data_IF_161636346196
#
_entry.id   IF_161636346196
#
_cell.length_a   1.000
_cell.length_b   1.000
_cell.length_c   1.000
_cell.angle_alpha   90.00
_cell.angle_beta   90.00
_cell.angle_gamma   90.00
#
_symmetry.space_group_name_H-M   'P 1'
#
loop_
_entity.id
_entity.type
_entity.pdbx_description
1 polymer ?
#
# COMPACT_ATOMS: atom_id res chain seq x y z
N UNK A 1 -44.90 12.90 21.95
CA UNK A 1 -44.25 13.84 20.87
C UNK A 1 -44.14 12.28 18.99
N UNK A 2 -45.51 12.75 18.27
CA UNK A 2 -44.72 11.82 17.40
C UNK A 2 -43.37 11.85 16.27
N UNK A 3 -42.89 11.20 15.89
CA UNK A 3 -41.31 10.76 15.54
C UNK A 3 -42.27 11.34 13.82
N UNK A 4 -40.90 12.40 13.41
CA UNK A 4 -41.23 12.46 11.88
C UNK A 4 -41.07 11.32 10.84
N UNK A 5 -42.28 11.37 10.27
CA UNK A 5 -42.41 10.56 9.08
C UNK A 5 -40.94 10.28 8.25
N UNK A 6 -40.03 11.23 8.29
CA UNK A 6 -38.92 11.15 7.57
C UNK A 6 -37.84 9.87 8.55
N UNK A 7 -37.78 10.05 9.58
CA UNK A 7 -37.25 9.62 11.27
C UNK A 7 -37.97 7.70 10.93
N UNK A 8 -39.00 7.94 11.06
CA UNK A 8 -39.91 6.77 11.02
C UNK A 8 -38.95 5.98 9.98
N UNK A 9 -38.78 6.35 8.50
CA UNK A 9 -38.42 5.53 7.74
C UNK A 9 -37.35 5.26 7.70
N UNK A 10 -36.08 6.02 8.04
CA UNK A 10 -34.51 5.44 8.45
C UNK A 10 -34.78 4.51 9.51
N UNK A 11 -35.45 3.93 10.56
CA UNK A 11 -35.76 2.88 10.73
C UNK A 11 -36.66 1.39 10.60
N UNK A 12 -37.58 1.65 9.62
CA UNK A 12 -38.70 0.42 9.22
C UNK A 12 -37.90 -0.24 7.93
N UNK A 13 -37.04 0.90 6.91
CA UNK A 13 -35.50 -0.27 5.94
C UNK A 13 -35.31 -1.12 6.73
N UNK A 14 -34.43 -0.91 7.39
CA UNK A 14 -33.42 -1.90 8.78
C UNK A 14 -34.52 -3.13 8.53
N UNK A 15 -35.39 -2.96 9.35
CA UNK A 15 -36.50 -4.03 9.94
C UNK A 15 -37.43 -4.97 8.77
N UNK A 16 -37.79 -4.11 7.85
CA UNK A 16 -37.88 -4.97 6.96
C UNK A 16 -37.17 -5.38 5.69
N UNK A 17 -36.09 -5.05 5.64
CA UNK A 17 -34.94 -6.07 4.92
C UNK A 17 -34.44 -7.25 5.97
N UNK A 18 -34.18 -6.99 6.71
CA UNK A 18 -33.80 -8.25 7.97
C UNK A 18 -35.12 -9.21 7.77
N UNK A 19 -36.14 -8.44 8.16
CA UNK A 19 -37.39 -9.62 8.09
C UNK A 19 -37.54 -10.66 6.73
N UNK A 20 -37.18 -9.95 5.41
CA UNK A 20 -37.17 -10.04 4.24
C UNK A 20 -36.11 -11.51 4.43
N UNK A 21 -34.46 -10.96 4.99
CA UNK A 21 -33.38 -11.81 4.88
C UNK A 21 -33.85 -13.06 5.89
N UNK A 22 -34.49 -13.04 6.55
CA UNK A 22 -34.94 -13.69 7.80
C UNK A 22 -35.03 -15.26 7.21
N UNK A 23 -34.43 -16.34 7.74
CA UNK A 23 -34.38 -17.79 7.17
C UNK A 23 -33.63 -18.15 5.97
N UNK A 24 -33.33 -16.90 4.50
CA UNK A 24 -32.96 -17.13 3.65
C UNK A 24 -30.78 -17.87 4.21
N UNK A 25 -31.09 -18.43 3.39
CA UNK A 25 -29.27 -18.83 3.28
C UNK A 25 -28.54 -18.43 2.82
N UNK A 26 -27.21 -17.88 3.22
CA UNK A 26 -26.35 -16.86 2.98
C UNK A 26 -25.77 -17.47 1.79
N UNK A 27 -26.07 -16.20 0.65
CA UNK A 27 -25.36 -16.75 -0.76
C UNK A 27 -23.98 -17.31 -0.67
N UNK A 28 -24.00 -18.29 -1.17
CA UNK A 28 -22.25 -18.73 -1.65
C UNK A 28 -21.94 -17.24 -2.71
N UNK A 29 -20.81 -17.12 -1.92
CA UNK A 29 -19.95 -16.35 -3.04
C UNK A 29 -18.72 -16.95 -3.29
N UNK A 30 -18.56 -16.84 -4.65
CA UNK A 30 -17.64 -17.08 -5.61
C UNK A 30 -16.76 -16.50 -4.86
N UNK A 31 -14.79 -17.65 -4.57
CA UNK A 31 -13.82 -16.76 -4.48
C UNK A 31 -13.24 -15.83 -5.15
N UNK A 32 -12.97 -14.77 -4.50
CA UNK A 32 -12.33 -13.30 -4.73
C UNK A 32 -11.41 -13.75 -5.85
N UNK A 33 -11.02 -13.31 -7.18
CA UNK A 33 -9.89 -13.22 -7.69
C UNK A 33 -8.73 -12.87 -7.05
N UNK A 34 -7.89 -13.43 -7.39
CA UNK A 34 -6.35 -12.65 -7.02
C UNK A 34 -5.76 -11.00 -7.75
N UNK A 35 -6.90 -10.51 -7.40
CA UNK A 35 -6.90 -9.03 -7.97
C UNK A 35 -6.93 -8.41 -6.79
N UNK A 36 -6.24 -7.11 -6.82
CA UNK A 36 -5.84 -5.97 -6.13
C UNK A 36 -6.38 -4.78 -6.20
N UNK A 37 -7.84 -4.13 -5.53
CA UNK A 37 -8.45 -3.27 -5.97
C UNK A 37 -7.99 -1.99 -5.10
N UNK A 38 -8.13 -1.02 -5.29
CA UNK A 38 -7.86 -0.08 -4.64
C UNK A 38 -8.72 1.37 -4.92
N UNK A 39 -8.62 2.11 -4.19
CA UNK A 39 -9.50 3.11 -4.15
C UNK A 39 -9.75 4.55 -3.86
N UNK A 40 -9.72 5.49 -4.13
CA UNK A 40 -9.98 6.75 -3.66
C UNK A 40 -11.60 7.27 -3.56
N UNK A 41 -11.58 8.60 -2.99
CA UNK A 41 -12.83 9.16 -3.58
C UNK A 41 -13.58 8.86 -4.60
N UNK A 42 -12.99 9.02 -6.15
CA UNK A 42 -14.01 8.99 -6.81
C UNK A 42 -13.36 8.34 -8.02
N UNK A 43 -12.09 7.15 -7.83
CA UNK A 43 -10.85 6.48 -8.84
C UNK A 43 -11.34 5.32 -8.23
N UNK A 44 -10.81 4.17 -8.77
CA UNK A 44 -10.70 2.63 -8.05
C UNK A 44 -9.61 2.02 -9.22
N UNK A 45 -8.51 1.46 -9.11
CA UNK A 45 -7.57 0.97 -9.52
C UNK A 45 -7.06 -0.74 -9.29
N UNK A 46 -6.94 -1.31 -10.63
CA UNK A 46 -6.88 -3.00 -10.74
C UNK A 46 -5.18 -3.12 -10.66
N UNK A 47 -5.27 -3.79 -9.81
CA UNK A 47 -3.32 -4.26 -10.03
C UNK A 47 -3.35 -5.61 -9.93
N UNK A 48 -3.00 -6.10 -11.82
CA UNK A 48 -3.51 -7.85 -11.40
C UNK A 48 -2.06 -8.02 -12.61
N UNK A 49 -1.48 -9.67 -12.42
CA UNK A 49 -0.47 -9.88 -13.21
C UNK A 49 -0.61 -9.83 -14.66
N UNK A 50 -1.81 -9.96 -15.05
CA UNK A 50 -2.09 -9.54 -16.99
C UNK A 50 -2.80 -8.35 -17.24
N UNK A 51 -2.66 -7.35 -16.32
CA UNK A 51 -2.72 -6.05 -16.52
C UNK A 51 -1.54 -5.55 -16.80
N UNK A 52 -1.40 -4.14 -17.58
CA UNK A 52 -0.82 -3.22 -17.53
C UNK A 52 0.10 -2.49 -16.37
N UNK A 53 1.29 -2.33 -16.21
CA UNK A 53 1.77 -1.97 -14.94
C UNK A 53 1.44 -0.79 -14.39
N UNK A 54 0.96 -0.58 -13.41
CA UNK A 54 0.87 0.21 -12.64
C UNK A 54 1.70 1.46 -11.74
N UNK A 55 1.89 2.25 -12.28
CA UNK A 55 3.23 3.02 -11.39
C UNK A 55 2.71 3.45 -9.92
N UNK A 56 3.58 3.32 -8.79
CA UNK A 56 3.19 4.20 -7.67
C UNK A 56 4.18 5.42 -7.72
N UNK A 57 3.94 6.65 -7.37
CA UNK A 57 4.58 7.36 -6.99
C UNK A 57 5.04 7.57 -5.31
N UNK A 58 6.72 6.99 -5.43
CA UNK A 58 7.25 7.10 -3.94
C UNK A 58 7.79 8.76 -3.50
N UNK A 59 7.60 9.64 -4.16
CA UNK A 59 8.40 10.62 -3.94
C UNK A 59 7.88 11.62 -2.41
N UNK A 60 6.72 11.31 -2.15
CA UNK A 60 6.41 11.82 -0.45
C UNK A 60 7.03 10.85 0.74
N UNK A 61 8.49 11.25 0.71
CA UNK A 61 8.97 10.20 1.49
C UNK A 61 10.26 11.20 2.05
N UNK A 62 10.19 11.67 3.45
CA UNK A 62 10.99 12.56 3.94
C UNK A 62 12.42 12.31 4.20
N UNK A 63 12.62 10.66 3.94
CA UNK A 63 13.99 9.80 4.22
C UNK A 63 14.91 9.92 2.98
N UNK A 64 16.11 10.89 3.36
CA UNK A 64 17.30 11.62 1.99
C UNK A 64 16.78 12.86 1.67
N UNK A 65 15.80 13.00 2.14
CA UNK A 65 15.35 14.13 1.10
C UNK A 65 15.27 15.92 2.52
N UNK A 66 16.27 16.10 3.18
CA UNK A 66 16.48 16.71 3.88
C UNK A 66 15.36 18.32 3.98
N UNK A 67 15.39 18.94 2.99
CA UNK A 67 14.29 20.02 2.62
C UNK A 67 13.17 19.58 3.02
N UNK A 68 12.10 18.27 2.65
CA UNK A 68 10.90 17.77 2.73
C UNK A 68 10.65 17.80 4.18
N UNK A 69 11.90 16.99 4.40
CA UNK A 69 12.10 16.37 6.46
C UNK A 69 11.99 17.72 6.81
N UNK A 70 12.22 18.57 6.89
CA UNK A 70 12.45 20.45 7.29
C UNK A 70 10.53 20.64 7.06
N UNK A 71 10.28 21.09 6.06
CA UNK A 71 9.16 21.35 6.05
C UNK A 71 8.12 20.83 6.66
N UNK A 72 8.20 19.24 6.68
CA UNK A 72 7.52 18.71 7.37
C UNK A 72 7.46 18.84 8.79
N UNK A 73 8.38 18.96 9.22
CA UNK A 73 8.84 19.60 10.79
C UNK A 73 8.29 21.00 11.03
N UNK A 74 8.26 21.67 10.60
CA UNK A 74 7.60 23.07 10.46
C UNK A 74 6.17 22.77 10.38
N UNK A 75 5.33 21.32 10.15
CA UNK A 75 4.26 21.12 9.70
C UNK A 75 3.82 22.03 8.25
N UNK A 76 4.33 22.42 7.80
CA UNK A 76 3.83 23.15 6.18
C UNK A 76 4.15 21.31 5.43
N UNK A 77 2.90 21.06 4.24
CA UNK A 77 2.73 20.30 3.31
C UNK A 77 2.72 20.50 2.10
N UNK A 78 3.74 21.89 1.44
CA UNK A 78 3.41 22.45 0.59
C UNK A 78 4.06 21.73 -0.63
N UNK A 79 5.50 21.22 -0.30
CA UNK A 79 6.04 20.36 -0.75
C UNK A 79 5.67 18.88 -1.11
N UNK A 80 4.82 17.82 0.06
CA UNK A 80 3.81 16.80 -0.16
C UNK A 80 3.12 17.18 -1.00
N UNK A 81 2.03 17.76 -1.20
CA UNK A 81 0.94 18.51 -2.12
C UNK A 81 1.84 18.84 -3.52
N UNK A 82 2.58 19.46 -3.79
CA UNK A 82 3.38 19.75 -5.08
C UNK A 82 3.58 18.37 -5.67
N UNK A 83 4.49 17.87 -4.95
CA UNK A 83 4.93 16.04 -5.26
C UNK A 83 3.63 15.29 -5.57
N UNK A 84 2.65 15.28 -4.76
CA UNK A 84 1.79 14.38 -5.24
C UNK A 84 1.10 14.66 -6.59
N UNK A 85 0.65 16.07 -6.60
CA UNK A 85 0.31 16.61 -8.54
C UNK A 85 0.97 16.38 -9.19
N UNK A 86 2.36 16.15 -9.15
CA UNK A 86 3.56 16.16 -9.89
C UNK A 86 3.62 14.34 -10.95
N UNK A 87 3.37 14.13 -9.05
CA UNK A 87 3.27 12.45 -9.64
C UNK A 87 2.29 11.72 -10.26
N UNK A 88 1.07 12.72 -10.08
CA UNK A 88 0.23 11.58 -10.70
C UNK A 88 -0.08 12.73 -12.12
N UNK A 89 0.17 13.96 -12.52
CA UNK A 89 0.47 14.41 -13.48
C UNK A 89 2.00 13.64 -14.83
N UNK A 90 2.96 12.82 -13.85
CA UNK A 90 3.65 11.93 -14.45
C UNK A 90 3.20 10.42 -14.59
N UNK A 91 2.39 10.51 -14.33
CA UNK A 91 2.00 9.00 -14.78
C UNK A 91 1.21 8.35 -13.54
N UNK A 92 1.57 8.56 -12.25
CA UNK A 92 1.12 7.55 -11.06
C UNK A 92 0.02 7.32 -11.29
N UNK A 93 -0.69 6.25 -10.58
CA UNK A 93 -2.06 5.59 -10.76
C UNK A 93 -1.96 5.72 -9.07
N UNK A 94 -1.01 5.22 -8.61
CA UNK A 94 -1.27 5.63 -7.07
C UNK A 94 -0.12 5.99 -6.46
N UNK A 95 0.24 6.68 -5.18
CA UNK A 95 0.84 7.62 -3.97
C UNK A 95 1.04 6.83 -2.95
N UNK A 96 2.46 6.79 -2.66
CA UNK A 96 2.91 6.48 -1.59
C UNK A 96 3.12 7.92 -0.62
N UNK A 97 2.83 7.46 0.64
CA UNK A 97 3.17 8.42 1.52
C UNK A 97 3.65 8.61 2.42
N UNK A 98 4.74 8.80 2.57
CA UNK A 98 5.47 8.68 4.18
C UNK A 98 5.47 10.01 4.76
N UNK A 99 5.43 10.15 6.17
CA UNK A 99 5.45 11.42 7.00
C UNK A 99 6.55 11.01 8.23
N UNK A 100 7.45 9.71 8.24
CA UNK A 100 8.05 9.55 9.24
C UNK A 100 9.85 10.63 9.15
N UNK A 101 9.16 11.87 10.22
CA UNK A 101 10.34 12.46 10.59
C UNK A 101 10.42 12.38 12.00
N UNK A 102 11.66 12.29 12.36
CA UNK A 102 12.20 12.19 13.60
C UNK A 102 11.90 13.61 14.38
N UNK A 103 11.10 13.55 15.71
CA UNK A 103 10.40 14.97 16.47
C UNK A 103 9.16 15.48 16.05
N UNK A 104 8.47 15.00 15.41
CA UNK A 104 7.20 15.08 15.28
C UNK A 104 6.01 14.39 15.70
N UNK A 105 4.73 14.58 15.82
CA UNK A 105 4.06 13.78 16.06
C UNK A 105 3.62 13.06 14.76
N UNK A 106 3.90 11.79 14.74
CA UNK A 106 3.46 10.78 13.10
C UNK A 106 2.09 10.91 12.97
N UNK A 107 1.58 10.90 14.35
CA UNK A 107 -0.08 10.33 13.62
C UNK A 107 -0.60 11.55 13.36
N UNK A 108 -0.67 12.98 14.05
CA UNK A 108 -1.15 14.13 13.12
C UNK A 108 -0.58 14.59 11.87
N UNK A 109 0.65 14.36 11.85
CA UNK A 109 1.27 14.35 10.35
C UNK A 109 0.42 13.33 9.36
N UNK A 110 0.30 12.52 9.31
CA UNK A 110 0.00 11.57 8.59
C UNK A 110 -1.74 11.37 8.51
N UNK A 111 -2.25 12.00 9.40
CA UNK A 111 -3.55 12.37 9.08
C UNK A 111 -3.63 13.31 8.29
N UNK A 112 -2.81 14.18 8.39
CA UNK A 112 -2.73 16.34 7.64
C UNK A 112 -2.77 15.81 6.81
N UNK A 113 -1.71 15.32 6.00
CA UNK A 113 -1.06 14.26 4.46
C UNK A 113 -2.14 13.84 3.96
N UNK A 114 -2.94 12.75 4.27
CA UNK A 114 -3.32 11.84 3.72
C UNK A 114 -4.66 12.72 3.41
N UNK A 115 -5.69 13.23 4.30
CA UNK A 115 -6.47 14.19 4.06
C UNK A 115 -6.49 15.73 2.87
N UNK A 116 -5.46 15.77 3.36
CA UNK A 116 -4.70 16.72 2.00
C UNK A 116 -4.57 16.41 0.49
N UNK A 117 -3.67 15.46 0.69
CA UNK A 117 -3.26 14.36 -0.78
C UNK A 117 -4.95 14.38 -1.70
N UNK A 118 -5.79 13.58 -0.27
CA UNK A 118 -6.95 13.02 -0.84
C UNK A 118 -8.29 13.82 -1.30
N UNK A 119 -8.14 15.29 -1.57
CA UNK A 119 -8.83 16.74 -1.86
C UNK A 119 -7.99 17.04 -3.06
N UNK A 120 -6.66 16.64 -2.84
CA UNK A 120 -5.70 17.30 -4.41
C UNK A 120 -6.02 16.16 -5.55
N UNK A 121 -5.75 15.28 -5.54
CA UNK A 121 -5.30 13.85 -6.42
C UNK A 121 -6.80 12.74 -6.29
N UNK A 122 -7.08 12.36 -7.44
CA UNK A 122 -7.99 11.12 -7.11
C UNK A 122 -7.49 9.50 -7.14
N UNK A 123 -6.27 9.86 -6.90
CA UNK A 123 -5.30 8.82 -6.67
C UNK A 123 -4.97 7.80 -5.77
N UNK A 124 -5.27 6.48 -6.08
CA UNK A 124 -5.62 5.78 -4.14
C UNK A 124 -4.25 6.03 -3.48
N UNK A 125 -4.19 6.25 -2.19
CA UNK A 125 -3.21 6.02 -1.64
C UNK A 125 -2.69 4.52 -0.98
N UNK A 126 -1.34 4.30 -1.09
CA UNK A 126 -0.46 3.36 0.03
C UNK A 126 -0.04 4.31 0.86
N UNK A 127 -0.14 4.04 2.59
CA UNK A 127 0.12 4.55 3.28
C UNK A 127 1.06 3.88 4.19
N UNK A 128 2.44 4.58 4.32
CA UNK A 128 3.73 4.07 4.28
C UNK A 128 4.15 4.34 5.75
N UNK A 129 4.04 3.86 6.80
CA UNK A 129 4.76 3.89 7.94
C UNK A 129 5.39 2.59 8.82
N UNK A 130 5.82 2.69 9.91
CA UNK A 130 5.98 1.59 10.65
C UNK A 130 5.63 1.72 12.27
N UNK A 131 4.64 3.12 12.04
CA UNK A 131 3.79 3.25 13.54
C UNK A 131 2.38 2.90 13.81
N UNK A 132 2.04 2.15 13.91
CA UNK A 132 0.67 1.70 14.17
C UNK A 132 -0.29 2.75 14.59
N UNK A 133 -0.04 3.49 14.87
CA UNK A 133 -1.14 4.72 15.42
C UNK A 133 -1.12 5.79 14.43
N UNK A 134 -0.09 6.00 13.68
CA UNK A 134 0.39 6.83 12.49
C UNK A 134 -0.52 6.27 11.47
N UNK A 135 -0.52 5.24 11.06
CA UNK A 135 -1.13 4.33 10.33
C UNK A 135 -2.96 3.96 10.23
N UNK A 136 -3.70 3.79 11.79
CA UNK A 136 -5.21 3.79 11.79
C UNK A 136 -5.43 5.53 11.45
N UNK A 137 -4.37 6.33 12.00
CA UNK A 137 -4.78 7.44 11.76
C UNK A 137 -4.81 8.25 10.25
N UNK A 138 -4.08 7.67 9.42
CA UNK A 138 -3.97 7.38 7.74
C UNK A 138 -5.20 6.74 7.15
N UNK A 139 -5.32 5.39 7.77
CA UNK A 139 -6.48 5.01 7.23
C UNK A 139 -7.87 5.16 7.73
N UNK A 140 -7.98 6.02 8.81
CA UNK A 140 -9.07 6.60 9.05
C UNK A 140 -9.78 7.53 8.71
N UNK A 141 -8.72 8.28 8.12
CA UNK A 141 -8.46 9.95 7.40
C UNK A 141 -8.91 9.67 6.08
N UNK A 142 -8.76 8.46 5.77
CA UNK A 142 -8.57 8.23 3.52
C UNK A 142 -10.01 7.68 3.37
N UNK A 143 -10.85 8.42 2.60
CA UNK A 143 -12.20 8.33 2.23
C UNK A 143 -12.23 7.33 1.23
N UNK A 144 -11.47 5.91 0.78
CA UNK A 144 -10.81 5.41 0.06
C UNK A 144 -10.88 3.72 0.63
N UNK A 145 -9.98 2.94 -0.45
CA UNK A 145 -9.27 1.69 -0.05
C UNK A 145 -8.10 1.79 -0.35
N UNK A 146 -6.93 2.02 0.91
CA UNK A 146 -5.99 2.45 1.09
C UNK A 146 -4.99 0.95 0.66
N UNK A 147 -3.89 1.01 0.54
CA UNK A 147 -2.48 0.06 0.69
C UNK A 147 -2.04 0.34 1.84
N UNK A 148 -1.70 -0.90 2.25
CA UNK A 148 -0.79 -0.83 3.95
C UNK A 148 0.51 -0.72 3.43
N UNK A 149 1.66 0.14 3.63
CA UNK A 149 2.86 -0.03 2.99
C UNK A 149 3.66 0.20 4.42
N UNK A 150 4.25 -1.35 4.86
CA UNK A 150 3.89 -2.76 4.26
C UNK A 150 3.77 -3.19 6.05
N UNK A 151 3.51 -4.57 5.42
CA UNK A 151 3.38 -5.74 6.41
C UNK A 151 4.62 -7.03 6.25
N UNK A 152 5.62 -7.23 7.29
CA UNK A 152 6.32 -8.10 7.74
C UNK A 152 6.55 -9.15 8.14
N UNK A 153 7.08 -9.85 8.00
CA UNK A 153 6.49 -11.13 8.71
C UNK A 153 7.56 -11.68 9.78
N UNK A 154 7.11 -9.95 11.15
CA UNK A 154 7.82 -9.77 12.13
C UNK A 154 6.47 -10.34 12.69
N UNK A 155 6.70 -10.82 14.29
CA UNK A 155 5.19 -10.83 14.60
C UNK A 155 4.66 -9.80 15.42
N UNK A 156 5.47 -8.64 15.97
CA UNK A 156 4.51 -7.51 15.90
C UNK A 156 4.06 -6.58 15.06
N UNK A 157 4.46 -6.65 13.80
CA UNK A 157 4.35 -6.15 12.80
C UNK A 157 2.87 -6.51 12.23
N UNK A 158 2.80 -8.18 11.96
CA UNK A 158 1.59 -9.00 12.26
C UNK A 158 0.69 -8.33 12.72
N UNK A 159 0.92 -8.92 14.38
CA UNK A 159 -0.08 -8.56 15.57
C UNK A 159 -0.69 -7.09 15.04
N UNK A 160 -0.24 -6.11 15.22
CA UNK A 160 -0.51 -4.88 15.29
C UNK A 160 -1.25 -3.79 13.85
N UNK A 161 -0.81 -4.90 12.81
CA UNK A 161 -1.33 -4.40 11.31
C UNK A 161 -2.62 -4.95 10.50
N UNK A 162 -2.38 -6.03 11.14
CA UNK A 162 -3.33 -7.30 10.31
C UNK A 162 -4.99 -6.66 11.03
N UNK A 163 -5.10 -6.41 12.01
CA UNK A 163 -6.41 -6.09 12.59
C UNK A 163 -6.69 -4.47 12.03
N UNK A 164 -6.17 -3.67 12.13
CA UNK A 164 -6.36 -2.30 11.54
C UNK A 164 -7.14 -2.72 9.99
N UNK A 165 -5.53 -3.57 9.04
CA UNK A 165 -6.25 -3.73 7.63
C UNK A 165 -7.59 -4.15 7.13
N UNK A 166 -7.54 -5.09 8.35
CA UNK A 166 -9.53 -5.88 8.41
C UNK A 166 -10.42 -4.80 9.00
N UNK A 167 -10.39 -3.87 10.15
CA UNK A 167 -11.02 -3.05 10.62
C UNK A 167 -10.99 -2.16 9.51
N UNK A 168 -10.23 -1.50 8.54
CA UNK A 168 -10.55 0.01 7.59
C UNK A 168 -10.61 -0.88 5.92
N UNK A 169 -10.76 -2.29 5.44
CA UNK A 169 -10.58 -2.57 4.75
C UNK A 169 -9.73 -2.33 3.82
N UNK A 170 -8.50 -1.97 4.10
CA UNK A 170 -7.67 -1.73 3.77
C UNK A 170 -6.68 -2.86 2.88
N UNK A 171 -6.06 -3.08 1.69
CA UNK A 171 -5.35 -3.76 0.91
C UNK A 171 -3.72 -3.76 1.90
N UNK A 172 -2.98 -4.95 1.48
CA UNK A 172 -1.58 -5.07 2.53
C UNK A 172 -0.28 -5.39 1.39
N UNK A 173 1.00 -4.22 1.91
CA UNK A 173 1.89 -4.88 0.71
C UNK A 173 2.95 -6.12 1.58
N UNK A 174 2.89 -6.97 1.03
CA UNK A 174 3.48 -7.91 2.16
C UNK A 174 5.02 -7.98 1.46
N UNK A 175 5.85 -7.49 2.45
CA UNK A 175 7.40 -7.46 2.69
C UNK A 175 7.99 -8.92 3.22
N UNK A 176 9.28 -9.34 2.40
CA UNK A 176 9.92 -10.51 3.10
C UNK A 176 11.00 -10.25 3.72
N UNK A 177 10.57 -9.63 4.86
CA UNK A 177 11.49 -9.65 6.26
C UNK A 177 10.85 -9.82 7.49
N UNK A 178 11.74 -10.84 7.80
CA UNK A 178 11.66 -12.07 9.14
C UNK A 178 12.32 -11.21 10.76
N UNK A 179 12.17 -11.48 11.77
CA UNK A 179 12.84 -11.47 12.81
C UNK A 179 14.26 -11.49 12.45
N UNK A 180 15.17 -12.35 11.78
CA UNK A 180 16.18 -12.34 11.55
C UNK A 180 16.61 -11.52 10.32
N UNK A 181 15.91 -10.70 9.61
CA UNK A 181 16.37 -9.87 9.02
C UNK A 181 15.53 -10.05 7.85
N UNK A 182 16.52 -9.40 6.55
CA UNK A 182 15.94 -9.13 5.17
C UNK A 182 15.90 -10.43 4.65
N UNK A 183 15.13 -11.47 4.36
CA UNK A 183 14.81 -12.79 3.27
C UNK A 183 16.23 -12.68 2.25
N UNK A 184 17.22 -13.44 2.17
CA UNK A 184 18.27 -13.27 0.94
C UNK A 184 17.98 -14.03 -0.49
N UNK A 185 17.42 -15.07 -0.33
CA UNK A 185 16.92 -16.25 -1.31
C UNK A 185 15.55 -15.89 -1.81
N UNK A 186 15.92 -16.21 -3.00
CA UNK A 186 13.64 -16.33 -3.51
C UNK A 186 13.03 -17.27 -2.75
N UNK A 187 13.46 -18.60 -2.39
CA UNK A 187 12.60 -19.45 -1.28
C UNK A 187 13.19 -18.61 0.27
N UNK A 188 13.80 -18.29 0.28
CA UNK A 188 13.01 -17.55 2.05
C UNK A 188 11.93 -16.56 1.82
N UNK A 189 12.64 -15.55 0.41
CA UNK A 189 11.19 -14.57 0.13
C UNK A 189 9.63 -15.28 0.41
N UNK A 190 10.13 -16.24 -0.19
CA UNK A 190 8.05 -17.12 -0.35
C UNK A 190 7.70 -17.48 0.34
N UNK A 191 8.35 -18.27 1.34
CA UNK A 191 8.24 -18.44 2.81
C UNK A 191 7.87 -17.45 4.14
N UNK A 192 8.30 -15.99 4.24
CA UNK A 192 7.73 -15.26 4.86
C UNK A 192 6.51 -14.48 4.46
N UNK A 193 6.86 -14.42 2.80
CA UNK A 193 4.83 -14.19 1.92
C UNK A 193 3.91 -15.07 2.44
N UNK A 194 4.35 -16.54 2.41
CA UNK A 194 3.47 -17.46 2.47
C UNK A 194 3.21 -17.60 4.01
N UNK A 195 3.61 -17.17 5.03
CA UNK A 195 3.72 -17.08 6.56
C UNK A 195 2.49 -15.44 6.39
N UNK A 196 3.06 -14.79 5.98
CA UNK A 196 2.16 -13.34 6.03
C UNK A 196 0.85 -13.75 5.66
N UNK A 197 0.68 -14.02 4.24
CA UNK A 197 -0.62 -14.01 3.70
C UNK A 197 -1.09 -15.21 4.46
N UNK A 198 -0.82 -16.36 5.04
CA UNK A 198 -1.64 -17.24 6.23
C UNK A 198 -1.85 -16.34 7.47
N UNK A 199 -1.00 -15.70 7.96
CA UNK A 199 -1.47 -14.60 9.04
C UNK A 199 -2.78 -13.93 8.61
N UNK A 200 -2.64 -13.35 7.52
CA UNK A 200 -3.56 -12.49 7.03
C UNK A 200 -5.00 -13.10 6.71
N UNK A 201 -4.84 -13.77 6.30
CA UNK A 201 -5.94 -15.05 6.08
C UNK A 201 -6.77 -15.24 7.35
N UNK A 202 -5.93 -16.00 8.16
CA UNK A 202 -6.54 -16.15 10.06
C UNK A 202 -6.84 -14.91 10.42
N UNK A 203 -6.37 -13.63 10.10
CA UNK A 203 -7.34 -12.46 10.67
C UNK A 203 -8.37 -12.20 9.41
N UNK A 204 -8.90 -12.74 8.48
CA UNK A 204 -10.04 -12.52 7.87
C UNK A 204 -10.22 -11.61 6.70
N UNK A 205 -8.49 -11.65 6.41
CA UNK A 205 -8.37 -11.18 4.93
C UNK A 205 -8.67 -12.06 3.69
N UNK A 206 -8.86 -11.19 2.73
CA UNK A 206 -9.06 -12.09 1.50
C UNK A 206 -8.45 -12.16 0.25
N UNK A 207 -8.59 -12.69 -0.68
CA UNK A 207 -7.38 -13.43 -1.52
C UNK A 207 -7.49 -11.75 -2.56
N UNK A 208 -7.93 -10.90 -2.42
CA UNK A 208 -8.05 -9.49 -3.05
C UNK A 208 -7.38 -8.26 -2.31
N UNK A 209 -6.68 -9.15 -1.15
CA UNK A 209 -6.13 -7.88 -0.20
C UNK A 209 -4.42 -7.37 -0.27
N UNK A 210 -4.00 -8.53 -1.39
CA UNK A 210 -2.81 -8.93 -1.16
C UNK A 210 -1.44 -8.49 -2.59
N UNK A 211 -0.65 -7.82 -2.17
CA UNK A 211 0.43 -7.20 -3.02
C UNK A 211 1.69 -7.38 -2.38
N UNK A 212 2.91 -8.24 -3.43
CA UNK A 212 4.05 -8.76 -3.09
C UNK A 212 5.05 -8.42 -3.34
N UNK A 213 5.73 -7.92 -2.50
CA UNK A 213 7.17 -7.08 -2.94
C UNK A 213 8.14 -8.00 -2.80
N UNK A 214 8.85 -8.15 -4.11
CA UNK A 214 9.88 -9.06 -3.97
C UNK A 214 11.06 -8.70 -3.70
N UNK A 215 11.15 -6.81 -2.71
CA UNK A 215 12.33 -6.83 -2.37
C UNK A 215 13.39 -6.52 -2.96
N UNK A 216 13.63 -6.09 -4.05
CA UNK A 216 14.59 -4.76 -4.88
C UNK A 216 15.71 -4.72 -3.25
N UNK A 217 17.43 -5.02 -3.51
CA UNK A 217 18.47 -5.00 -2.89
C UNK A 217 19.27 -4.00 -3.74
N UNK A 218 19.96 -3.35 -3.26
CA UNK A 218 21.18 -2.38 -4.01
C UNK A 218 22.02 -3.24 -4.68
N UNK A 219 22.44 -3.22 -6.17
CA UNK A 219 23.35 -3.96 -6.58
C UNK A 219 24.54 -3.56 -5.95
N UNK A 220 25.04 -2.35 -5.02
CA UNK A 220 26.30 -2.79 -4.48
C UNK A 220 26.73 -2.97 -3.33
N UNK A 221 25.39 -3.74 -2.91
CA UNK A 221 25.15 -4.37 -1.60
C UNK A 221 25.34 -6.28 -1.85
N UNK A 222 24.70 -6.36 -3.07
CA UNK A 222 24.73 -8.01 -3.37
C UNK A 222 24.59 -8.15 -5.11
N UNK A 223 25.77 -8.75 -5.34
CA UNK A 223 26.00 -8.80 -7.36
C UNK A 223 25.01 -9.83 -7.47
N UNK A 224 24.24 -11.06 -6.57
CA UNK A 224 23.02 -11.75 -7.13
C UNK A 224 22.17 -11.01 -7.02
N UNK A 225 21.55 -10.03 -6.19
CA UNK A 225 20.49 -9.35 -5.72
C UNK A 225 19.60 -9.22 -6.90
N UNK A 226 19.86 -8.93 -8.11
CA UNK A 226 18.77 -8.98 -9.10
C UNK A 226 18.22 -10.36 -9.62
N UNK A 227 19.17 -11.44 -9.57
CA UNK A 227 18.61 -12.72 -10.05
C UNK A 227 18.08 -13.23 -8.67
N UNK A 228 18.34 -13.25 -7.93
CA UNK A 228 17.22 -13.41 -6.39
C UNK A 228 15.95 -12.63 -6.89
N UNK A 229 15.66 -11.18 -7.07
CA UNK A 229 14.51 -10.63 -7.33
C UNK A 229 14.05 -11.29 -8.06
N UNK A 230 14.50 -11.84 -9.51
CA UNK A 230 13.67 -12.67 -10.54
C UNK A 230 13.50 -14.05 -10.34
N UNK A 231 13.88 -14.72 -9.66
CA UNK A 231 13.28 -15.81 -9.54
C UNK A 231 12.08 -15.73 -7.97
N UNK A 232 12.39 -14.75 -7.23
CA UNK A 232 11.33 -14.56 -6.33
C UNK A 232 10.20 -13.94 -7.25
N UNK A 233 10.25 -13.26 -7.65
CA UNK A 233 9.07 -12.69 -8.60
C UNK A 233 8.62 -14.10 -9.41
N UNK A 234 9.19 -15.14 -10.15
CA UNK A 234 8.52 -16.60 -10.75
C UNK A 234 8.14 -17.28 -9.65
N UNK A 235 8.95 -17.42 -8.40
CA UNK A 235 8.05 -18.16 -7.52
C UNK A 235 6.87 -17.82 -7.20
N UNK A 236 6.84 -16.32 -6.96
CA UNK A 236 5.26 -15.62 -6.52
C UNK A 236 4.09 -15.98 -7.44
N UNK A 237 4.07 -15.69 -8.88
CA UNK A 237 3.41 -16.19 -10.10
C UNK A 237 3.07 -17.86 -9.53
N UNK A 238 4.36 -18.43 -9.59
CA UNK A 238 3.75 -19.83 -9.91
C UNK A 238 2.74 -20.44 -8.71
N UNK A 239 3.49 -19.99 -7.60
CA UNK A 239 2.99 -20.54 -6.28
C UNK A 239 1.65 -19.74 -5.35
N UNK A 240 1.89 -18.88 -5.76
CA UNK A 240 1.50 -17.84 -5.10
C UNK A 240 0.15 -17.34 -5.82
N UNK A 241 0.13 -16.49 -7.25
CA UNK A 241 -0.26 -16.17 -8.03
C UNK A 241 -1.15 -14.47 -7.50
N UNK A 242 -0.49 -14.34 -6.82
CA UNK A 242 -1.19 -12.76 -6.43
C UNK A 242 0.14 -11.78 -7.21
N UNK A 243 -0.27 -10.10 -7.33
CA UNK A 243 -0.11 -9.62 -7.96
C UNK A 243 1.32 -9.23 -7.01
N UNK A 244 2.16 -8.59 -7.53
CA UNK A 244 3.84 -8.06 -7.25
C UNK A 244 4.37 -6.43 -7.95
N UNK A 245 4.43 -6.46 -7.11
CA UNK A 245 5.67 -5.03 -7.07
C UNK A 245 6.86 -4.82 -6.82
N UNK A 246 7.42 -3.59 -7.38
CA UNK A 246 9.31 -4.13 -7.26
C UNK A 246 9.54 -2.02 -6.95
N UNK A 247 9.92 -1.77 -5.98
CA UNK A 247 11.37 -0.75 -5.78
C UNK A 247 12.36 -0.74 -6.56
N UNK A 248 12.27 -0.49 -7.80
CA UNK A 248 13.18 -0.04 -8.68
C UNK A 248 14.51 1.02 -8.58
N UNK A 249 13.98 2.03 -7.84
CA UNK A 249 14.48 3.13 -7.39
C UNK A 249 15.81 2.68 -6.47
N UNK A 250 15.89 1.57 -5.74
CA UNK A 250 16.35 1.17 -4.83
C UNK A 250 17.30 0.47 -5.31
N UNK A 251 17.43 -0.34 -6.54
CA UNK A 251 18.41 -0.61 -7.75
C UNK A 251 19.56 0.00 -7.81
N UNK A 252 19.25 1.05 -8.22
CA UNK A 252 20.05 2.27 -8.50
C UNK A 252 21.00 3.64 -7.00
N UNK A 253 20.76 2.86 -5.79
CA UNK A 253 21.32 3.58 -4.49
C UNK A 253 22.53 3.24 -4.63
N UNK A 254 23.69 4.41 -4.68
CA UNK A 254 24.83 4.67 -4.37
C UNK A 254 25.80 3.94 -5.95
N UNK A 255 25.10 4.23 -7.03
CA UNK A 255 25.56 4.08 -8.03
C UNK A 255 26.10 5.44 -8.04
N UNK A 256 27.43 5.61 -9.05
CA UNK A 256 28.12 6.52 -9.39
C UNK A 256 27.44 7.59 -10.43
N UNK A 257 27.89 9.33 -10.20
CA UNK A 257 26.84 9.59 -10.65
C UNK A 257 26.72 9.23 -12.95
N UNK A 258 27.50 9.15 -13.24
CA UNK A 258 27.52 8.34 -14.73
C UNK A 258 26.08 7.74 -15.03
N UNK A 259 25.88 6.88 -13.75
CA UNK A 259 24.57 5.96 -13.96
C UNK A 259 23.36 6.55 -13.57
N UNK A 260 23.90 8.14 -12.73
CA UNK A 260 22.10 8.52 -12.57
C UNK A 260 21.75 9.36 -13.34
N UNK A 261 22.66 9.25 -15.12
CA UNK A 261 22.03 9.58 -16.14
C UNK A 261 21.10 8.90 -16.57
N UNK A 262 21.19 7.23 -16.33
CA UNK A 262 20.28 5.94 -16.75
C UNK A 262 19.30 6.44 -15.08
N UNK A 263 19.32 6.75 -14.15
CA UNK A 263 18.48 6.74 -13.32
C UNK A 263 17.21 7.45 -13.84
N UNK A 264 17.52 8.76 -14.18
CA UNK A 264 16.18 9.54 -15.10
C UNK A 264 15.86 8.93 -16.41
N UNK A 265 16.63 8.23 -16.86
CA UNK A 265 16.07 7.45 -18.11
C UNK A 265 15.29 6.44 -18.01
N UNK A 266 15.32 5.98 -16.98
CA UNK A 266 14.50 5.15 -16.16
C UNK A 266 13.52 4.99 -15.17
N UNK A 267 13.58 6.19 -14.41
CA UNK A 267 12.53 6.82 -14.70
C UNK A 267 11.67 7.48 -15.41
N UNK A 268 11.82 7.69 -16.73
CA UNK A 268 11.46 8.14 -17.87
C UNK A 268 11.11 6.77 -18.37
N UNK A 269 11.72 5.85 -18.54
CA UNK A 269 11.51 4.77 -19.19
C UNK A 269 10.18 3.87 -17.55
N UNK A 270 10.11 3.91 -17.00
CA UNK A 270 9.09 3.17 -16.23
C UNK A 270 7.81 3.99 -16.56
N UNK A 271 8.15 5.42 -17.24
CA UNK A 271 6.80 6.29 -17.25
C UNK A 271 6.48 6.09 -19.10
N UNK A 272 7.40 5.43 -19.66
CA UNK A 272 7.07 4.98 -21.13
C UNK A 272 6.76 3.49 -21.45
N UNK A 273 6.79 3.07 -20.83
CA UNK A 273 6.89 1.10 -20.81
C UNK A 273 4.97 0.73 -20.74
N UNK A 274 4.33 1.48 -21.27
CA UNK A 274 2.79 0.62 -21.39
C UNK A 274 2.55 -0.16 -22.30
#
# INVERSE_FOLDING_TARGET
RAVPAAAAAVYTRPRALRAALEGQAEPVREPLPKRLWLASRSRSVCVDKDLPTVLIGERINPTGRKKLAAEIREGSLLSVKKEAVNQVKAGARLLDVNMGVAGIDATKAMKQAVTEIAQLTDAPLAIDTSDAAALEAGLRAYPGRALINSVTAEDDRIRDFLPLAKKYGAAILCLPITEDGVSKTAEDRLKAIEYIVGKAKENGLDDGDFLLDALVMTVSADKNACREVLKTLQLYRQCLGYPSTLALSNKSNCLPKRTMNNRTMKEDLSLKHN
#
